data_IF_688830748275
#
_entry.id   IF_688830748275
#
_cell.length_a   1.000
_cell.length_b   1.000
_cell.length_c   1.000
_cell.angle_alpha   90.00
_cell.angle_beta   90.00
_cell.angle_gamma   90.00
#
_symmetry.space_group_name_H-M   'P 1'
#
loop_
_entity.id
_entity.type
_entity.pdbx_description
1 polymer ?
#
# COMPACT_ATOMS: atom_id res chain seq x y z
N UNK A 1 6.55 0.86 13.89
CA UNK A 1 6.23 1.38 15.75
C UNK A 1 5.39 1.93 15.71
N UNK A 2 4.79 3.30 14.89
CA UNK A 2 3.46 3.85 14.54
C UNK A 2 2.36 2.96 14.27
N UNK A 3 2.66 1.95 13.48
CA UNK A 3 1.13 1.00 12.96
C UNK A 3 0.88 -0.15 14.16
N UNK A 4 1.56 -0.51 15.32
CA UNK A 4 1.43 -1.29 16.52
C UNK A 4 1.36 -2.52 15.29
N UNK A 5 2.27 -3.12 14.32
CA UNK A 5 2.01 -4.03 13.73
C UNK A 5 2.82 -4.90 14.34
N UNK A 6 2.52 -6.42 14.77
CA UNK A 6 3.45 -7.44 15.21
C UNK A 6 4.02 -8.13 13.92
N UNK A 7 5.49 -8.72 14.63
CA UNK A 7 6.18 -9.53 14.07
C UNK A 7 5.52 -10.65 14.37
N UNK A 8 5.56 -11.29 12.67
CA UNK A 8 5.08 -12.74 12.76
C UNK A 8 6.83 -13.54 12.61
N UNK A 9 7.50 -13.68 11.59
CA UNK A 9 8.70 -13.78 11.02
C UNK A 9 9.76 -13.20 11.10
N UNK A 10 10.80 -13.80 11.11
CA UNK A 10 12.08 -12.45 10.58
C UNK A 10 13.04 -13.56 10.36
N UNK A 11 14.16 -13.82 9.25
CA UNK A 11 14.68 -14.71 9.22
C UNK A 11 15.55 -14.38 7.62
N UNK A 12 16.38 -15.16 6.82
CA UNK A 12 16.34 -15.06 5.53
C UNK A 12 15.93 -15.67 4.82
N UNK A 13 16.04 -15.15 3.71
CA UNK A 13 15.52 -15.52 1.96
C UNK A 13 15.86 -16.76 1.83
N UNK A 14 15.08 -17.87 1.68
CA UNK A 14 15.75 -18.94 0.94
C UNK A 14 16.31 -18.62 -0.16
N UNK A 15 17.47 -19.89 -1.13
CA UNK A 15 18.15 -19.31 -2.21
C UNK A 15 16.96 -19.49 -3.41
N UNK A 16 15.76 -20.29 -3.22
CA UNK A 16 14.74 -20.45 -4.64
C UNK A 16 14.09 -19.00 -4.95
N UNK A 17 13.93 -18.01 -3.27
CA UNK A 17 13.46 -16.82 -3.44
C UNK A 17 14.25 -16.37 -4.13
N UNK A 18 15.55 -15.93 -3.26
CA UNK A 18 16.88 -15.24 -4.89
C UNK A 18 16.30 -15.86 -5.67
N UNK A 19 16.84 -16.35 -6.30
CA UNK A 19 16.10 -17.23 -7.57
C UNK A 19 15.15 -16.56 -7.97
N UNK A 20 14.17 -16.35 -7.58
CA UNK A 20 12.83 -16.33 -8.23
C UNK A 20 12.69 -14.66 -8.29
N UNK A 21 13.31 -14.26 -7.74
CA UNK A 21 13.74 -12.47 -8.06
C UNK A 21 14.73 -12.58 -9.17
N UNK A 22 15.56 -13.04 -9.53
CA UNK A 22 16.27 -13.13 -10.92
C UNK A 22 17.38 -12.47 -10.24
N UNK A 23 17.92 -12.22 -9.18
CA UNK A 23 19.33 -12.45 -8.29
C UNK A 23 19.83 -12.88 -8.72
N UNK A 24 21.33 -12.78 -8.46
CA UNK A 24 22.70 -13.96 -8.54
C UNK A 24 22.22 -14.79 -7.14
N UNK A 25 23.16 -15.72 -6.71
CA UNK A 25 23.43 -16.22 -5.99
C UNK A 25 24.53 -16.13 -4.97
N UNK A 26 25.32 -15.10 -5.28
CA UNK A 26 25.80 -13.85 -4.27
C UNK A 26 24.96 -12.69 -3.69
N UNK A 27 23.38 -12.61 -3.94
CA UNK A 27 22.93 -11.94 -3.51
C UNK A 27 22.07 -12.79 -2.42
N UNK A 28 21.91 -11.80 -0.97
CA UNK A 28 21.22 -12.29 0.07
C UNK A 28 19.85 -11.61 0.06
N UNK A 29 19.39 -12.05 0.79
CA UNK A 29 17.76 -11.07 1.86
C UNK A 29 17.48 -11.18 3.31
N UNK A 30 17.38 -10.55 3.92
CA UNK A 30 16.38 -10.47 4.92
C UNK A 30 15.05 -10.68 4.95
N UNK A 31 14.18 -11.41 5.44
CA UNK A 31 12.69 -11.01 5.64
C UNK A 31 11.96 -10.73 6.85
N UNK A 32 10.90 -10.09 7.22
CA UNK A 32 10.27 -9.76 8.04
C UNK A 32 8.98 -9.57 7.85
N UNK A 33 8.23 -10.42 8.30
CA UNK A 33 6.67 -10.83 7.92
C UNK A 33 6.00 -10.13 9.42
N UNK A 34 5.41 -9.09 8.72
CA UNK A 34 4.44 -8.16 9.32
C UNK A 34 2.57 -8.70 9.59
N UNK A 35 1.93 -8.54 10.82
CA UNK A 35 0.92 -8.42 10.83
C UNK A 35 0.32 -7.16 11.26
N UNK A 36 -0.66 -7.01 11.09
CA UNK A 36 -1.97 -6.11 12.04
C UNK A 36 -2.33 -7.23 13.54
N UNK A 37 -2.55 -6.17 14.12
CA UNK A 37 -3.59 -6.95 15.62
C UNK A 37 -3.71 -8.18 15.37
N UNK A 38 -5.15 -7.70 15.25
CA UNK A 38 -6.17 -8.94 14.76
C UNK A 38 -6.59 -9.66 13.84
N UNK A 39 -5.14 -9.41 12.66
CA UNK A 39 -5.64 -9.96 11.47
C UNK A 39 -4.79 -11.08 11.51
N UNK A 40 -5.64 -11.84 10.52
CA UNK A 40 -5.07 -13.18 10.15
C UNK A 40 -4.96 -13.06 8.49
N UNK A 41 -5.05 -12.03 8.03
CA UNK A 41 -4.92 -11.60 6.01
C UNK A 41 -4.13 -10.30 6.32
N UNK A 42 -3.41 -10.38 5.01
CA UNK A 42 -3.24 -8.94 4.70
C UNK A 42 -1.72 -8.28 5.20
N UNK A 43 -1.22 -9.37 5.37
CA UNK A 43 0.38 -9.36 5.74
C UNK A 43 1.48 -8.23 4.84
N UNK A 44 2.46 -7.77 5.53
CA UNK A 44 2.85 -7.00 5.06
C UNK A 44 4.40 -7.66 5.53
N UNK A 45 5.27 -7.64 3.80
CA UNK A 45 6.27 -8.96 3.78
C UNK A 45 7.51 -7.65 3.25
N UNK A 46 8.48 -7.33 4.58
CA UNK A 46 9.65 -5.87 4.08
C UNK A 46 10.78 -7.40 3.60
N UNK A 47 11.35 -6.66 2.98
CA UNK A 47 12.42 -7.78 2.29
C UNK A 47 13.77 -6.75 2.31
N UNK A 48 14.82 -6.85 2.51
CA UNK A 48 16.17 -6.10 2.44
C UNK A 48 16.74 -7.00 1.75
N UNK A 49 17.30 -6.93 0.38
CA UNK A 49 18.37 -7.27 -0.34
C UNK A 49 19.96 -6.85 -0.17
N UNK A 50 20.78 -7.81 -0.46
CA UNK A 50 22.07 -7.34 0.21
C UNK A 50 22.95 -7.87 -1.46
N UNK A 51 24.16 -7.18 -1.91
CA UNK A 51 24.86 -7.88 -3.06
C UNK A 51 23.99 -7.76 -3.96
N UNK A 52 22.06 -7.78 -4.27
CA UNK A 52 21.72 -7.55 -5.32
C UNK A 52 21.77 -6.87 -6.40
N UNK A 53 22.93 -6.02 -6.46
CA UNK A 53 22.94 -5.38 -7.76
C UNK A 53 22.22 -4.12 -7.66
N UNK A 54 23.14 -2.76 -9.19
CA UNK A 54 21.48 -1.58 -9.35
C UNK A 54 20.15 -2.24 -9.86
N UNK A 55 19.32 -1.77 -9.46
CA UNK A 55 17.95 -2.18 -10.01
C UNK A 55 17.17 -0.85 -9.92
N UNK A 56 16.95 -0.13 -11.38
CA UNK A 56 16.22 1.03 -11.77
C UNK A 56 14.51 1.06 -11.00
N UNK A 57 14.29 1.97 -10.01
CA UNK A 57 13.20 2.30 -9.75
C UNK A 57 12.04 1.95 -11.00
N UNK A 58 11.13 1.28 -10.80
CA UNK A 58 10.02 0.92 -11.59
C UNK A 58 9.34 2.38 -11.89
N UNK A 59 9.13 2.49 -10.83
CA UNK A 59 8.37 4.10 -10.89
C UNK A 59 9.43 5.32 -10.32
N UNK A 60 10.03 5.51 -10.93
CA UNK A 60 11.47 6.90 -10.51
C UNK A 60 10.50 8.22 -10.18
N UNK A 61 9.72 8.77 -10.68
CA UNK A 61 9.10 9.79 -10.20
C UNK A 61 8.27 9.44 -8.98
N UNK A 62 7.37 8.25 -8.86
CA UNK A 62 6.82 8.27 -8.48
C UNK A 62 5.32 9.56 -7.93
N UNK A 63 4.97 9.17 -9.46
CA UNK A 63 3.74 10.57 -8.57
C UNK A 63 3.02 9.85 -9.87
N UNK A 64 1.55 10.20 -9.52
CA UNK A 64 0.05 9.34 -9.27
C UNK A 64 -0.07 9.36 -10.90
N UNK A 65 0.21 9.85 -12.25
CA UNK A 65 0.18 9.14 -13.05
C UNK A 65 1.07 8.60 -14.03
N UNK A 66 2.01 8.08 -13.01
CA UNK A 66 3.28 7.29 -13.39
C UNK A 66 2.53 5.67 -13.31
N UNK A 67 2.71 4.97 -14.58
CA UNK A 67 2.24 3.72 -14.70
C UNK A 67 3.35 2.77 -14.96
N UNK A 68 2.73 1.48 -14.41
CA UNK A 68 3.65 0.06 -13.59
C UNK A 68 3.11 -0.07 -12.58
N UNK A 69 3.26 -1.22 -11.64
CA UNK A 69 3.45 -2.00 -10.35
C UNK A 69 1.95 -0.80 -9.60
N UNK A 70 2.13 -1.66 -8.65
CA UNK A 70 1.05 -0.97 -7.49
C UNK A 70 1.36 0.31 -7.10
N UNK A 71 0.92 1.31 -7.25
CA UNK A 71 1.08 3.01 -6.67
C UNK A 71 0.96 2.98 -5.14
N UNK A 72 0.10 2.46 -4.20
CA UNK A 72 -0.02 2.63 -2.98
C UNK A 72 -0.56 0.99 -1.94
N UNK A 73 -0.21 0.72 -0.90
CA UNK A 73 -0.92 0.03 -0.14
C UNK A 73 -2.29 0.74 0.61
N UNK A 74 -3.68 0.13 0.38
CA UNK A 74 -4.38 1.05 1.32
C UNK A 74 -4.93 0.63 2.64
N UNK A 75 -4.70 1.75 3.44
CA UNK A 75 -4.91 0.80 5.26
C UNK A 75 -5.93 1.84 5.94
N UNK A 76 -6.51 1.16 6.44
CA UNK A 76 -7.43 1.91 7.61
C UNK A 76 -6.41 2.85 8.93
N UNK A 77 -6.72 3.74 8.69
CA UNK A 77 -6.03 4.43 10.06
C UNK A 77 -7.57 5.41 10.75
N UNK A 78 -7.10 5.27 12.60
CA UNK A 78 -7.47 5.92 13.56
C UNK A 78 -6.71 6.75 13.75
N UNK A 79 -7.21 8.32 13.78
CA UNK A 79 -6.51 9.23 14.31
C UNK A 79 -5.68 9.56 13.11
N UNK A 80 -5.49 9.19 11.88
CA UNK A 80 -4.67 10.04 10.83
C UNK A 80 -4.15 11.35 11.01
N UNK A 81 -4.55 12.43 11.22
CA UNK A 81 -3.89 13.43 11.95
C UNK A 81 -2.45 13.24 12.54
N UNK A 82 -2.99 12.37 13.90
CA UNK A 82 -1.99 12.21 14.70
C UNK A 82 -0.80 11.46 14.30
N UNK A 83 -1.48 10.39 13.24
CA UNK A 83 -0.35 9.19 12.36
C UNK A 83 0.75 10.26 11.64
N UNK A 84 -0.10 11.36 10.67
CA UNK A 84 0.57 11.98 10.08
C UNK A 84 1.69 12.92 10.19
N UNK A 85 1.57 13.72 11.90
CA UNK A 85 2.77 14.21 12.24
C UNK A 85 3.44 13.56 12.65
N UNK A 86 3.64 12.43 13.60
CA UNK A 86 4.32 11.29 13.70
C UNK A 86 5.39 10.64 12.77
N UNK A 87 4.58 10.70 11.41
CA UNK A 87 5.02 9.89 10.16
C UNK A 87 5.97 11.17 10.01
N UNK A 88 5.96 12.36 9.54
CA UNK A 88 6.43 13.38 9.16
C UNK A 88 7.60 13.52 10.02
N UNK A 89 7.68 13.38 11.38
CA UNK A 89 8.86 13.53 12.31
C UNK A 89 9.76 12.24 12.26
N UNK A 90 9.02 11.29 11.63
CA UNK A 90 10.06 10.08 11.37
C UNK A 90 10.59 10.37 9.92
N UNK A 91 10.71 10.86 8.96
CA UNK A 91 11.15 11.42 7.84
C UNK A 91 10.52 10.79 6.53
N UNK A 92 9.08 10.63 6.77
CA UNK A 92 8.29 10.51 5.69
C UNK A 92 7.80 11.77 4.71
N UNK A 93 6.95 11.58 4.09
CA UNK A 93 7.19 12.93 3.03
C UNK A 93 5.58 12.72 2.21
N UNK A 94 4.80 13.81 2.25
CA UNK A 94 3.37 13.64 1.21
C UNK A 94 3.05 14.49 0.40
N UNK A 95 3.00 14.60 -0.52
CA UNK A 95 2.89 15.57 -1.44
C UNK A 95 1.79 16.62 -0.96
N UNK A 96 0.60 16.13 -0.24
CA UNK A 96 -0.52 17.00 0.09
C UNK A 96 -0.72 16.93 1.55
N UNK A 97 -0.96 17.78 2.69
CA UNK A 97 -1.63 17.60 4.09
C UNK A 97 -2.83 16.57 3.89
N UNK A 98 -2.96 16.59 5.22
CA UNK A 98 -4.40 15.30 5.21
C UNK A 98 -5.52 16.11 5.04
N UNK A 99 -5.83 15.74 3.94
CA UNK A 99 -7.13 15.79 3.14
C UNK A 99 -8.70 15.44 3.42
N UNK A 100 -9.70 16.18 3.84
CA UNK A 100 -11.29 15.79 3.72
C UNK A 100 -11.64 15.33 2.09
N UNK A 101 -12.14 14.20 2.46
CA UNK A 101 -13.24 13.76 0.81
C UNK A 101 -14.50 13.26 1.56
N UNK A 102 -15.18 13.48 0.73
CA UNK A 102 -16.48 12.77 0.75
C UNK A 102 -17.05 11.77 -0.53
N UNK A 103 -17.23 11.22 -0.35
CA UNK A 103 -18.42 9.59 -1.37
C UNK A 103 -19.09 8.99 -1.04
N UNK A 104 -19.77 9.30 -1.34
CA UNK A 104 -21.33 9.40 -0.90
C UNK A 104 -21.55 9.96 0.29
N UNK A 105 -22.32 9.07 0.81
CA UNK A 105 -22.50 9.80 2.09
C UNK A 105 -21.15 9.31 3.49
N UNK A 106 -20.37 8.99 2.86
CA UNK A 106 -18.55 8.30 4.10
C UNK A 106 -18.24 9.79 3.60
N UNK A 107 -17.65 10.38 4.74
CA UNK A 107 -16.53 11.10 5.35
C UNK A 107 -14.96 10.22 5.50
N UNK A 108 -14.42 10.90 4.91
CA UNK A 108 -12.54 10.25 5.61
C UNK A 108 -11.75 11.56 5.60
N UNK A 109 -11.07 11.79 5.95
CA UNK A 109 -9.50 11.65 6.10
C UNK A 109 -8.12 11.14 5.05
N UNK A 110 -7.99 11.50 4.16
CA UNK A 110 -7.04 10.82 3.38
C UNK A 110 -5.75 11.25 3.37
N UNK A 111 -4.76 10.53 3.08
CA UNK A 111 -3.39 11.31 2.75
C UNK A 111 -2.56 10.31 2.20
N UNK A 112 -1.70 10.47 1.24
CA UNK A 112 -0.47 9.43 0.68
C UNK A 112 0.62 10.01 1.40
N UNK A 113 1.30 8.78 1.94
CA UNK A 113 2.45 8.86 2.55
C UNK A 113 3.37 8.03 1.58
N UNK A 114 4.76 8.96 1.46
CA UNK A 114 6.14 8.47 0.87
C UNK A 114 6.80 7.65 1.69
N UNK A 115 7.34 6.73 1.89
CA UNK A 115 7.95 6.04 3.07
C UNK A 115 9.80 6.11 1.93
N UNK A 116 10.40 5.72 2.97
CA UNK A 116 11.85 5.19 2.26
C UNK A 116 11.97 4.22 1.25
N UNK A 117 12.80 4.07 -0.03
CA UNK A 117 12.82 3.01 -1.04
C UNK A 117 11.31 3.65 -1.89
N UNK A 118 10.91 4.39 -1.87
CA UNK A 118 9.73 5.04 -2.72
C UNK A 118 8.34 4.00 -2.63
N UNK A 119 8.17 3.42 -1.03
CA UNK A 119 7.25 2.88 -0.62
C UNK A 119 5.99 3.97 -0.60
N UNK A 120 5.02 3.43 -0.91
CA UNK A 120 3.72 4.55 -1.06
C UNK A 120 2.28 4.15 -0.37
N UNK A 121 2.34 4.39 1.21
CA UNK A 121 0.81 4.22 1.55
C UNK A 121 -0.45 4.93 2.09
N UNK A 122 -1.16 4.54 1.27
CA UNK A 122 -2.41 5.56 1.47
C UNK A 122 -3.27 5.43 2.79
N UNK A 123 -3.29 6.50 3.41
CA UNK A 123 -4.00 6.27 4.95
C UNK A 123 -5.67 6.44 4.97
N UNK A 124 -6.73 6.18 5.09
CA UNK A 124 -8.09 6.40 5.67
C UNK A 124 -8.49 6.22 6.84
N UNK A 125 -8.62 7.45 7.50
CA UNK A 125 -9.34 7.09 8.67
C UNK A 125 -11.11 7.55 8.23
N UNK A 126 -11.97 6.71 8.43
CA UNK A 126 -13.24 7.01 8.22
C UNK A 126 -13.90 8.05 9.27
N UNK A 127 -14.35 9.00 9.12
CA UNK A 127 -15.13 9.72 10.11
C UNK A 127 -16.39 9.55 9.93
N UNK A 128 -17.11 9.40 9.24
CA UNK A 128 -18.56 8.39 9.05
C UNK A 128 -19.29 7.93 7.60
N UNK A 129 -19.82 6.85 7.53
CA UNK A 129 -20.41 6.07 8.74
C UNK A 129 -19.40 5.34 8.92
N UNK A 130 -19.80 4.56 10.62
CA UNK A 130 -18.55 4.08 11.30
C UNK A 130 -17.73 2.88 10.19
N UNK A 131 -16.63 1.81 10.77
CA UNK A 131 -16.24 0.91 9.73
C UNK A 131 -17.29 -0.37 9.63
N UNK A 132 -17.61 -1.13 8.89
CA UNK A 132 -18.80 -2.19 9.14
C UNK A 132 -17.90 -2.80 10.15
N UNK A 133 -18.96 -3.79 11.36
CA UNK A 133 -18.64 -4.29 12.26
C UNK A 133 -17.50 -5.98 11.58
N UNK A 134 -18.13 -6.08 10.24
CA UNK A 134 -17.22 -7.55 9.99
C UNK A 134 -15.61 -6.88 9.28
N UNK A 135 -15.59 -5.85 9.18
CA UNK A 135 -13.98 -4.69 9.14
C UNK A 135 -13.62 -5.43 10.52
N UNK A 136 -11.80 -5.93 10.42
CA UNK A 136 -10.97 -6.73 11.28
C UNK A 136 -10.92 -5.27 12.11
N UNK A 137 -10.48 -4.98 13.50
CA UNK A 137 -10.57 -4.42 14.94
C UNK A 137 -8.91 -4.09 14.80
N UNK A 138 -8.54 -2.89 14.76
CA UNK A 138 -7.12 -2.41 14.78
C UNK A 138 -7.03 -1.20 15.92
N UNK A 139 -6.25 -0.95 16.93
CA UNK A 139 -5.55 -0.28 17.61
C UNK A 139 -6.04 1.12 16.47
N UNK A 140 -4.36 1.43 15.94
CA UNK A 140 -4.13 2.70 14.93
C UNK A 140 -4.40 2.11 13.64
N UNK A 141 -3.23 1.13 12.99
CA UNK A 141 -3.72 1.07 11.59
C UNK A 141 -4.30 -0.37 11.65
N UNK A 142 -4.86 -0.50 10.24
CA UNK A 142 -5.52 -1.90 9.86
C UNK A 142 -4.06 -2.36 9.00
N UNK A 143 -4.95 -4.36 8.97
CA UNK A 143 -3.92 -4.11 7.68
C UNK A 143 -3.96 -3.62 6.32
N UNK A 144 -3.10 -4.16 5.50
CA UNK A 144 -3.70 -3.38 3.97
C UNK A 144 -5.24 -4.15 3.62
N UNK A 145 -5.90 -3.38 3.12
CA UNK A 145 -7.12 -3.66 2.72
C UNK A 145 -7.30 -3.72 1.33
N UNK A 146 -6.68 -2.88 0.75
CA UNK A 146 -6.63 -2.78 -0.77
C UNK A 146 -5.26 -2.46 -1.65
N UNK A 147 -5.55 -2.40 -2.68
CA UNK A 147 -3.96 -1.78 -3.19
C UNK A 147 -4.25 -0.94 -4.25
N UNK A 148 -3.85 -0.01 -5.33
CA UNK A 148 -3.89 1.22 -6.15
C UNK A 148 -2.81 0.89 -7.22
N UNK A 149 -3.73 0.64 -8.08
CA UNK A 149 -2.31 0.04 -9.63
C UNK A 149 -3.41 1.41 -10.35
N UNK A 150 -1.41 2.18 -11.01
CA UNK A 150 -1.58 2.73 -11.92
C UNK A 150 -1.82 2.16 -13.54
N UNK A 151 -2.18 1.95 -14.44
CA UNK A 151 -2.32 1.47 -15.23
C UNK A 151 -2.52 2.40 -16.47
N UNK A 152 -1.81 1.98 -17.53
CA UNK A 152 -1.70 2.48 -19.30
C UNK A 152 -3.55 2.47 -19.66
N UNK A 153 -3.70 1.11 -19.53
CA UNK A 153 -4.88 0.61 -20.52
C UNK A 153 -5.98 0.26 -19.30
N UNK A 154 -6.91 0.86 -19.24
CA UNK A 154 -8.11 0.38 -17.99
C UNK A 154 -8.96 -0.69 -18.91
N UNK A 155 -8.88 -1.16 -20.12
CA UNK A 155 -9.95 -2.05 -20.65
C UNK A 155 -9.20 -3.04 -20.86
N UNK A 156 -7.96 -3.38 -21.57
CA UNK A 156 -7.14 -4.75 -21.23
C UNK A 156 -7.07 -5.02 -19.82
N UNK A 157 -6.60 -4.06 -19.02
CA UNK A 157 -6.47 -4.54 -17.44
C UNK A 157 -8.26 -4.91 -16.71
N UNK A 158 -9.24 -4.30 -17.06
CA UNK A 158 -10.12 -4.79 -16.59
C UNK A 158 -10.44 -6.19 -17.25
N UNK A 159 -10.57 -6.67 -18.45
CA UNK A 159 -10.44 -7.77 -18.99
C UNK A 159 -9.28 -8.82 -18.53
N UNK A 160 -8.52 -8.46 -18.00
CA UNK A 160 -7.37 -9.16 -17.61
C UNK A 160 -7.80 -9.62 -16.19
N UNK A 161 -8.40 -8.71 -15.01
CA UNK A 161 -8.88 -8.94 -14.10
C UNK A 161 -9.76 -9.81 -13.72
N UNK A 162 -11.12 -9.73 -14.89
CA UNK A 162 -12.29 -9.95 -14.46
C UNK A 162 -12.79 -11.29 -15.47
N UNK A 163 -12.47 -11.17 -16.92
CA UNK A 163 -12.44 -12.40 -18.02
C UNK A 163 -11.37 -13.61 -17.34
N UNK A 164 -10.03 -13.25 -17.55
CA UNK A 164 -9.08 -14.34 -17.26
C UNK A 164 -8.91 -14.48 -15.61
N UNK A 165 -9.12 -13.69 -14.60
CA UNK A 165 -9.41 -14.23 -12.86
C UNK A 165 -10.17 -14.20 -12.50
N UNK A 166 -11.51 -13.93 -12.97
CA UNK A 166 -12.84 -14.04 -11.88
C UNK A 166 -12.93 -13.27 -11.09
N UNK A 167 -12.37 -12.15 -11.44
CA UNK A 167 -12.91 -10.72 -10.37
C UNK A 167 -13.95 -10.43 -10.55
N UNK A 168 -14.74 -9.97 -9.75
CA UNK A 168 -16.48 -9.49 -10.06
C UNK A 168 -15.75 -7.34 -9.92
N UNK A 169 -16.70 -6.59 -11.00
CA UNK A 169 -16.29 -5.44 -11.08
C UNK A 169 -17.34 -4.90 -9.73
N UNK A 170 -16.51 -4.21 -8.72
CA UNK A 170 -17.05 -3.53 -7.56
C UNK A 170 -18.05 -2.04 -7.75
N UNK A 171 -16.85 -1.18 -8.67
CA UNK A 171 -17.73 -0.11 -9.28
C UNK A 171 -16.43 0.37 -10.63
N UNK A 172 -17.22 1.11 -11.10
CA UNK A 172 -16.74 1.76 -13.05
C UNK A 172 -16.95 2.88 -13.12
N UNK A 173 -16.19 3.57 -12.39
CA UNK A 173 -16.15 4.90 -12.35
C UNK A 173 -15.80 5.15 -14.34
N UNK A 174 -16.53 6.78 -14.57
CA UNK A 174 -16.35 7.59 -15.47
C UNK A 174 -15.19 8.30 -15.52
N UNK A 175 -14.50 8.35 -16.82
CA UNK A 175 -13.31 9.22 -16.71
C UNK A 175 -13.47 10.45 -16.36
N UNK A 176 -13.00 11.42 -15.45
CA UNK A 176 -12.96 12.89 -15.01
C UNK A 176 -11.85 13.55 -15.97
N UNK A 177 -12.10 14.90 -16.24
CA UNK A 177 -10.93 16.02 -16.80
C UNK A 177 -10.83 16.59 -15.45
N UNK A 178 -9.43 16.40 -14.87
CA UNK A 178 -9.26 17.55 -13.66
C UNK A 178 -9.10 19.03 -14.33
N UNK A 179 -9.74 19.93 -13.81
CA UNK A 179 -10.34 21.12 -14.21
C UNK A 179 -8.58 21.48 -13.93
N UNK A 180 -7.96 22.42 -14.59
CA UNK A 180 -6.43 23.69 -14.18
C UNK A 180 -7.05 24.90 -13.45
#
# INVERSE_FOLDING_TARGET
>A
KIGGFREIYRGESSESSIKHYGLSLEASAEELLLAAEDSEAGFVRLIRFDNAGYKAPMRPGSRAWDTGCYFSLMVRMKGLRKIYDEAIEMGWWTETPVAQISFGDSRLDVVIFKGPDGIQIQGYDRLKPPLPKAFPQFERVSQPFNIMQMIKDRENSRKFFVDLLGFNTFFYGVPFTAKE
#
